data_IF_113556062109
#
_entry.id   IF_113556062109
#
_cell.length_a   1.000
_cell.length_b   1.000
_cell.length_c   1.000
_cell.angle_alpha   90.00
_cell.angle_beta   90.00
_cell.angle_gamma   90.00
#
_symmetry.space_group_name_H-M   'P 1'
#
loop_
_entity.id
_entity.type
_entity.pdbx_description
1 polymer ?
#
# COMPACT_ATOMS: atom_id res chain seq x y z
N UNK A 1 -13.87 15.65 -7.96
CA UNK A 1 -13.04 15.21 -6.28
C UNK A 1 -13.00 13.73 -6.71
N UNK A 2 -11.75 13.28 -6.58
CA UNK A 2 -11.38 11.73 -6.70
C UNK A 2 -11.83 10.55 -5.00
N UNK A 3 -12.62 9.94 -6.03
CA UNK A 3 -13.11 8.89 -4.94
C UNK A 3 -11.69 8.78 -3.79
N UNK A 4 -12.62 7.44 -3.18
CA UNK A 4 -11.03 7.26 -2.11
C UNK A 4 -10.33 5.63 -2.94
N UNK A 5 -9.74 5.39 -2.25
CA UNK A 5 -8.98 4.42 -2.92
C UNK A 5 -9.69 3.34 -2.22
N UNK A 6 -10.18 1.98 -3.04
CA UNK A 6 -10.87 1.11 -2.80
C UNK A 6 -10.02 0.27 -2.56
N UNK A 7 -9.17 -0.76 -1.24
CA UNK A 7 -8.24 -1.65 -1.40
C UNK A 7 -8.84 -2.72 -1.53
N UNK A 8 -9.79 -2.76 -0.84
CA UNK A 8 -10.67 -4.01 -0.93
C UNK A 8 -10.26 -5.12 -2.02
N UNK A 9 -10.68 -4.46 -3.24
CA UNK A 9 -10.87 -5.28 -4.29
C UNK A 9 -9.07 -5.57 -4.98
N UNK A 10 -8.15 -5.09 -4.60
CA UNK A 10 -6.48 -5.18 -4.34
C UNK A 10 -6.28 -6.46 -4.75
N UNK A 11 -5.66 -7.27 -5.71
CA UNK A 11 -4.88 -8.32 -5.25
C UNK A 11 -3.33 -7.99 -4.58
N UNK A 12 -3.35 -9.63 -4.71
CA UNK A 12 -1.79 -10.04 -4.17
C UNK A 12 -1.11 -9.21 -5.55
N UNK A 13 0.00 -8.63 -5.30
CA UNK A 13 1.48 -8.47 -6.05
C UNK A 13 0.82 -7.10 -7.00
N UNK A 14 -0.10 -6.40 -6.34
CA UNK A 14 -0.59 -4.62 -6.86
C UNK A 14 0.04 -3.90 -6.26
N UNK A 15 0.68 -2.53 -6.80
CA UNK A 15 1.32 -1.88 -6.00
C UNK A 15 0.98 -0.67 -5.74
N UNK A 16 1.03 0.13 -4.18
CA UNK A 16 0.72 1.12 -3.88
C UNK A 16 1.37 2.48 -3.90
N UNK A 17 0.99 3.21 -3.79
CA UNK A 17 1.78 4.52 -3.27
C UNK A 17 0.79 5.01 -2.15
N UNK A 18 2.00 5.54 -0.94
CA UNK A 18 1.68 6.06 0.50
C UNK A 18 1.76 7.43 0.31
N UNK A 19 1.26 7.95 1.52
CA UNK A 19 1.33 9.24 1.55
C UNK A 19 2.37 9.92 2.03
N UNK A 20 3.47 9.03 2.72
CA UNK A 20 4.83 9.43 2.73
C UNK A 20 5.42 9.11 1.26
N UNK A 21 4.96 8.51 0.43
CA UNK A 21 5.52 8.47 -0.66
C UNK A 21 6.45 7.50 -0.73
N UNK A 22 6.24 6.47 -0.34
CA UNK A 22 6.73 5.06 -0.23
C UNK A 22 5.71 4.30 -1.03
N UNK A 23 6.74 3.37 -1.96
CA UNK A 23 5.87 2.62 -2.81
C UNK A 23 5.86 0.67 -2.63
N UNK A 24 4.77 0.26 -2.21
CA UNK A 24 4.46 -1.11 -1.68
C UNK A 24 3.60 -1.79 -2.46
N UNK A 25 4.13 -3.33 -2.10
CA UNK A 25 3.54 -4.38 -3.25
C UNK A 25 2.50 -5.22 -2.24
N UNK A 26 1.49 -5.21 -2.42
CA UNK A 26 0.06 -5.92 -1.30
C UNK A 26 0.97 -7.55 -1.45
N UNK A 27 1.10 -7.96 -0.12
CA UNK A 27 1.93 -9.55 -0.10
C UNK A 27 0.47 -9.93 0.57
N UNK A 28 -0.89 -9.68 1.11
CA UNK A 28 -1.80 -10.03 2.07
C UNK A 28 -3.13 -8.90 2.16
N UNK A 29 -4.03 -9.20 1.99
CA UNK A 29 -5.30 -8.76 1.73
C UNK A 29 -6.75 -9.42 2.37
N UNK A 30 -6.65 -8.88 3.69
CA UNK A 30 -8.26 -9.35 4.67
C UNK A 30 -9.37 -9.37 2.90
N UNK A 31 -9.45 -8.07 2.74
CA UNK A 31 -10.53 -8.00 2.31
C UNK A 31 -11.73 -7.11 2.75
N UNK A 32 -10.99 -6.21 4.13
CA UNK A 32 -11.91 -5.64 4.93
C UNK A 32 -12.18 -4.30 4.24
N UNK A 33 -11.29 -3.91 3.81
CA UNK A 33 -11.69 -2.57 3.08
C UNK A 33 -10.91 -1.69 4.27
N UNK A 34 -10.35 -1.82 4.92
CA UNK A 34 -9.79 -0.87 6.33
C UNK A 34 -8.18 -0.84 6.13
N UNK A 35 -7.29 -2.13 5.89
CA UNK A 35 -6.02 -2.17 5.67
C UNK A 35 -5.70 -3.82 4.54
N UNK A 36 -4.29 -3.80 4.80
CA UNK A 36 -3.84 -4.70 3.97
C UNK A 36 -2.32 -4.85 4.22
N UNK A 37 -1.43 -5.92 4.36
CA UNK A 37 0.17 -6.04 4.19
C UNK A 37 0.46 -6.20 2.86
N UNK A 38 1.61 -5.33 2.94
CA UNK A 38 2.22 -4.51 2.25
C UNK A 38 4.13 -4.65 2.37
N UNK A 39 4.59 -4.68 0.88
CA UNK A 39 5.86 -5.19 1.00
C UNK A 39 6.93 -3.83 0.88
N UNK A 40 7.42 -2.98 1.01
CA UNK A 40 8.14 -1.56 0.95
C UNK A 40 9.08 -1.84 0.20
N UNK A 41 8.74 -1.32 -1.26
CA UNK A 41 9.66 -1.34 -2.63
C UNK A 41 10.39 -0.12 -2.35
N UNK A 42 9.82 0.76 -1.83
CA UNK A 42 11.01 2.14 -2.21
C UNK A 42 10.27 2.97 -0.64
N UNK A 43 11.23 3.26 -0.36
CA UNK A 43 10.37 4.26 0.68
C UNK A 43 12.00 5.80 0.98
N UNK A 44 11.66 6.94 0.25
CA UNK A 44 12.25 7.94 0.43
C UNK A 44 12.65 8.61 1.56
N UNK A 45 11.49 8.81 2.83
CA UNK A 45 11.79 9.09 3.83
C UNK A 45 12.63 8.01 4.58
N UNK A 46 12.33 6.80 4.78
CA UNK A 46 12.95 5.73 5.58
C UNK A 46 13.04 4.81 4.94
N UNK A 47 14.52 4.87 4.10
CA UNK A 47 14.94 3.51 3.25
C UNK A 47 15.63 2.20 3.79
N UNK A 48 15.62 2.29 5.43
CA UNK A 48 15.57 1.17 6.27
C UNK A 48 14.24 0.46 6.16
N UNK A 49 13.19 0.60 5.41
CA UNK A 49 11.60 0.01 5.18
C UNK A 49 11.60 -0.79 4.04
N UNK A 50 12.35 -0.78 3.21
CA UNK A 50 12.54 -1.19 1.86
C UNK A 50 12.86 -2.83 2.11
N UNK A 51 12.12 -3.97 1.41
CA UNK A 51 11.66 -5.15 1.86
C UNK A 51 11.33 -5.49 3.31
N UNK A 52 10.95 -4.41 4.08
CA UNK A 52 10.33 -4.78 5.06
C UNK A 52 8.51 -5.21 4.56
N UNK A 53 7.82 -5.72 5.74
CA UNK A 53 6.50 -5.94 5.09
C UNK A 53 5.78 -5.46 6.82
N UNK A 54 4.65 -4.23 6.31
CA UNK A 54 3.93 -4.02 7.35
C UNK A 54 2.49 -3.98 6.94
N UNK A 55 1.81 -3.27 8.23
CA UNK A 55 0.36 -3.18 7.84
C UNK A 55 -0.30 -1.67 7.54
N UNK A 56 -0.58 -1.47 6.36
CA UNK A 56 -0.77 0.00 5.72
C UNK A 56 -2.73 0.20 5.44
N UNK A 57 -2.83 1.08 6.26
CA UNK A 57 -4.10 1.82 6.15
C UNK A 57 -4.50 2.15 4.86
N UNK A 58 -5.64 1.67 4.53
CA UNK A 58 -6.44 2.52 3.39
C UNK A 58 -6.10 3.79 3.06
N UNK A 59 -6.69 4.74 4.06
CA UNK A 59 -6.47 5.96 4.31
C UNK A 59 -5.01 6.41 4.03
N UNK A 60 -3.87 5.56 3.88
CA UNK A 60 -2.62 5.99 3.59
C UNK A 60 -2.54 6.07 1.99
N UNK A 61 -2.94 5.14 1.57
CA UNK A 61 -3.08 5.07 -0.09
C UNK A 61 -3.32 5.73 -0.81
N UNK A 62 -2.44 6.69 -1.56
CA UNK A 62 -2.69 8.10 -2.52
C UNK A 62 -3.25 6.99 -4.21
N UNK A 63 -2.49 6.35 -4.34
CA UNK A 63 -2.44 6.02 -5.65
C UNK A 63 -1.59 4.35 -5.87
N UNK A 64 -2.68 4.18 -6.79
CA UNK A 64 -2.42 2.22 -7.24
C UNK A 64 -2.50 2.29 -8.34
N UNK A 65 -0.75 1.28 -8.22
CA UNK A 65 -0.34 1.21 -9.63
C UNK A 65 0.06 -0.64 -10.23
N UNK A 66 -0.43 -0.97 -11.03
CA UNK A 66 -1.03 -2.28 -11.37
C UNK A 66 -0.29 -2.81 -12.64
#
# INVERSE_FOLDING_TARGET
>A
MSDPVNIRDLGIGIRVVLLSGAEAEIVDNPKDGVWLFARYLSSPSDPGLVGQEDMIFAQDVIEVRS
#
